data_IF_598436635617
#
_entry.id   IF_598436635617
#
_cell.length_a   1.000
_cell.length_b   1.000
_cell.length_c   1.000
_cell.angle_alpha   90.00
_cell.angle_beta   90.00
_cell.angle_gamma   90.00
#
_symmetry.space_group_name_H-M   'P 1'
#
loop_
_entity.id
_entity.type
_entity.pdbx_description
1 polymer ?
#
# COMPACT_ATOMS: atom_id res chain seq x y z
N UNK A 1 33.16 -7.45 -1.41
CA UNK A 1 31.41 -8.35 -1.36
C UNK A 1 30.98 -9.35 -2.18
N UNK A 2 31.49 -9.26 -3.50
CA UNK A 2 30.71 -10.75 -4.53
C UNK A 2 30.82 -11.85 -3.97
N UNK A 3 32.04 -12.58 -2.59
CA UNK A 3 31.82 -14.11 -2.25
C UNK A 3 30.97 -14.19 -1.04
N UNK A 4 29.90 -13.56 -1.15
CA UNK A 4 28.95 -13.42 0.30
C UNK A 4 29.65 -13.98 1.72
N UNK A 5 30.74 -13.43 2.01
CA UNK A 5 31.68 -13.25 3.54
C UNK A 5 31.15 -12.12 4.20
N UNK A 6 31.32 -12.34 5.68
CA UNK A 6 31.29 -11.49 6.76
C UNK A 6 31.06 -9.87 6.26
N UNK A 7 32.05 -9.94 5.17
CA UNK A 7 32.14 -8.23 4.85
C UNK A 7 31.07 -7.52 4.14
N UNK A 8 30.00 -8.55 2.92
CA UNK A 8 29.14 -8.28 2.77
C UNK A 8 27.83 -8.12 3.46
N UNK A 9 27.82 -9.37 4.69
CA UNK A 9 26.74 -9.20 5.69
C UNK A 9 26.71 -7.50 6.49
N UNK A 10 28.43 -7.65 7.49
CA UNK A 10 28.14 -6.36 7.41
C UNK A 10 27.80 -4.53 6.74
N UNK A 11 27.99 -5.08 5.58
CA UNK A 11 27.43 -3.88 4.23
C UNK A 11 26.23 -3.80 4.46
N UNK A 12 25.93 -5.27 3.94
CA UNK A 12 24.08 -4.92 3.55
C UNK A 12 23.41 -4.98 4.61
N UNK A 13 23.35 -4.92 5.79
CA UNK A 13 22.88 -4.68 7.21
C UNK A 13 22.43 -3.05 7.34
N UNK A 14 23.25 -2.04 6.28
CA UNK A 14 23.23 -1.02 6.11
C UNK A 14 22.12 -0.76 4.87
N UNK A 15 21.78 -1.38 4.15
CA UNK A 15 20.30 -1.28 3.13
C UNK A 15 20.93 -0.36 2.03
N UNK A 16 22.48 -0.73 1.50
CA UNK A 16 22.62 0.24 0.68
C UNK A 16 22.17 0.16 -0.46
N UNK A 17 21.79 1.39 -1.25
CA UNK A 17 21.02 1.22 -2.71
C UNK A 17 21.84 1.19 -3.88
N UNK A 18 21.73 0.25 -5.14
CA UNK A 18 22.13 0.33 -6.37
C UNK A 18 22.64 1.55 -6.22
N UNK A 19 22.12 2.82 -5.95
CA UNK A 19 22.98 3.96 -6.68
C UNK A 19 24.28 4.47 -5.93
N UNK A 20 24.19 3.96 -4.56
CA UNK A 20 25.08 4.39 -3.20
C UNK A 20 26.47 3.21 -3.52
N UNK A 21 25.86 2.05 -3.60
CA UNK A 21 26.86 1.06 -4.26
C UNK A 21 27.98 1.32 -5.74
N UNK A 22 27.10 1.71 -6.76
CA UNK A 22 27.70 2.39 -7.74
C UNK A 22 28.90 3.35 -7.57
N UNK A 23 28.65 4.25 -6.80
CA UNK A 23 29.19 5.73 -6.38
C UNK A 23 30.16 4.87 -5.04
N UNK A 24 30.33 3.92 -4.84
CA UNK A 24 31.09 3.33 -3.62
C UNK A 24 32.39 2.77 -4.53
N UNK A 25 31.81 2.21 -5.77
CA UNK A 25 32.71 1.06 -6.98
C UNK A 25 32.35 2.02 -8.18
N UNK A 26 32.87 3.07 -8.10
CA UNK A 26 33.33 3.99 -9.42
C UNK A 26 34.47 3.34 -10.64
N UNK A 27 35.21 2.52 -10.26
CA UNK A 27 35.73 1.60 -11.45
C UNK A 27 34.78 0.58 -12.20
N UNK A 28 33.79 0.21 -11.54
CA UNK A 28 32.86 -0.53 -12.10
C UNK A 28 32.24 0.57 -13.69
N UNK A 29 32.47 -0.36 -14.57
CA UNK A 29 31.70 -0.37 -16.03
C UNK A 29 30.74 -1.47 -16.30
N UNK A 30 29.27 -0.52 -16.01
CA UNK A 30 28.36 -1.84 -16.56
C UNK A 30 27.48 -0.79 -17.95
N UNK A 31 27.31 -1.47 -18.86
CA UNK A 31 26.42 -0.85 -19.58
C UNK A 31 24.98 -1.15 -19.38
N UNK A 32 24.16 0.05 -19.41
CA UNK A 32 23.00 0.57 -18.79
C UNK A 32 22.08 -1.00 -18.98
N UNK A 33 21.97 -1.21 -20.19
CA UNK A 33 20.78 -2.62 -20.47
C UNK A 33 21.84 -3.77 -19.84
N UNK A 34 22.71 -3.83 -19.35
CA UNK A 34 22.85 -5.15 -18.28
C UNK A 34 22.53 -4.92 -16.97
N UNK A 35 23.03 -3.42 -16.54
CA UNK A 35 22.57 -2.93 -15.57
C UNK A 35 20.86 -3.47 -15.07
N UNK A 36 20.12 -2.82 -16.28
CA UNK A 36 18.28 -3.10 -15.62
C UNK A 36 17.85 -4.40 -15.52
N UNK A 37 18.93 -5.05 -16.29
CA UNK A 37 18.63 -7.01 -16.55
C UNK A 37 18.65 -7.25 -15.08
N UNK A 38 19.92 -6.59 -14.21
CA UNK A 38 20.36 -7.02 -13.08
C UNK A 38 19.34 -6.60 -11.89
N UNK A 39 18.34 -5.63 -12.36
CA UNK A 39 17.79 -5.32 -11.15
C UNK A 39 16.40 -5.95 -11.21
N UNK A 40 15.75 -6.01 -9.51
CA UNK A 40 14.85 -7.15 -9.40
C UNK A 40 13.24 -5.55 -10.23
N UNK A 41 12.63 -6.37 -10.70
CA UNK A 41 11.29 -5.52 -10.94
C UNK A 41 10.62 -4.97 -9.50
N UNK A 42 10.09 -3.43 -10.09
CA UNK A 42 9.37 -3.02 -9.21
C UNK A 42 8.11 -3.25 -8.48
N UNK A 43 7.87 -4.32 -7.16
CA UNK A 43 6.60 -4.82 -7.25
C UNK A 43 5.40 -4.16 -6.31
N UNK A 44 4.15 -4.11 -6.58
CA UNK A 44 3.30 -3.38 -6.59
C UNK A 44 3.41 -3.61 -4.95
N UNK A 45 2.78 -2.25 -4.32
CA UNK A 45 2.44 -2.14 -2.66
C UNK A 45 1.29 -2.95 -2.65
N UNK A 46 0.47 -3.53 -1.31
CA UNK A 46 -0.87 -3.67 -0.82
C UNK A 46 -0.85 -2.82 0.30
N UNK A 47 -1.93 -2.29 0.25
CA UNK A 47 -2.69 -1.63 1.04
C UNK A 47 -4.09 -2.34 1.32
N UNK A 48 -4.59 -1.99 2.85
CA UNK A 48 -6.01 -2.36 3.16
C UNK A 48 -7.05 -1.75 2.12
N UNK A 49 -8.32 -2.16 1.88
CA UNK A 49 -9.30 -0.87 1.82
C UNK A 49 -9.95 -0.31 2.72
N UNK A 50 -10.09 1.16 2.68
CA UNK A 50 -10.39 1.26 4.47
C UNK A 50 -11.74 2.27 4.35
N UNK A 51 -12.42 1.88 3.06
CA UNK A 51 -14.02 2.15 2.91
C UNK A 51 -14.91 1.23 2.24
N UNK A 52 -16.19 1.44 2.63
CA UNK A 52 -17.11 0.26 2.29
C UNK A 52 -17.70 0.25 1.18
N UNK A 53 -17.91 -0.63 0.06
CA UNK A 53 -18.44 -0.48 -1.33
C UNK A 53 -19.97 -0.26 -1.75
N UNK A 54 -20.64 -0.19 -0.38
CA UNK A 54 -21.76 -0.26 -0.28
C UNK A 54 -22.24 1.19 -0.63
N UNK A 55 -21.00 1.77 1.07
CA UNK A 55 -21.34 3.54 1.22
C UNK A 55 -20.77 3.91 -0.03
N UNK A 56 -19.51 3.62 -0.54
CA UNK A 56 -18.79 4.33 -1.20
C UNK A 56 -18.72 3.71 -2.96
N UNK A 57 -19.48 3.47 -3.41
CA UNK A 57 -19.87 2.93 -4.94
C UNK A 57 -18.70 3.40 -5.49
N UNK A 58 -18.42 4.58 -5.96
CA UNK A 58 -17.45 5.02 -7.00
C UNK A 58 -16.22 5.37 -6.36
N UNK A 59 -15.90 5.41 -5.12
CA UNK A 59 -14.74 5.44 -4.44
C UNK A 59 -13.97 4.61 -3.44
N UNK A 60 -12.48 4.47 -3.76
CA UNK A 60 -11.69 3.51 -2.95
C UNK A 60 -10.57 4.07 -1.80
N UNK A 61 -10.94 4.30 -0.49
CA UNK A 61 -10.34 4.80 0.55
C UNK A 61 -8.72 3.89 0.50
N UNK A 62 -8.11 4.36 1.38
CA UNK A 62 -6.41 3.35 1.72
C UNK A 62 -6.14 4.13 2.75
N UNK A 63 -5.89 3.57 4.09
CA UNK A 63 -4.94 4.12 4.96
C UNK A 63 -3.91 4.25 5.19
N UNK A 64 -2.83 4.94 4.83
CA UNK A 64 -1.19 5.08 4.36
C UNK A 64 -0.68 5.25 5.07
N UNK A 65 0.37 4.83 6.16
CA UNK A 65 1.64 5.44 7.03
C UNK A 65 2.82 5.74 6.02
N UNK A 66 3.12 6.85 5.87
CA UNK A 66 4.14 7.37 4.99
C UNK A 66 5.69 7.20 5.76
N UNK A 67 6.02 6.21 5.14
CA UNK A 67 7.23 5.55 5.71
C UNK A 67 8.68 6.40 5.45
N UNK A 68 9.15 7.11 6.24
CA UNK A 68 10.59 7.89 6.46
C UNK A 68 11.14 6.90 7.50
N UNK A 69 13.07 6.63 7.10
CA UNK A 69 13.29 6.16 8.07
C UNK A 69 15.21 6.41 8.46
N UNK A 70 15.77 6.47 8.85
CA UNK A 70 17.04 6.39 8.74
C UNK A 70 18.12 5.33 9.17
N UNK A 71 19.17 5.05 7.81
CA UNK A 71 19.60 4.29 7.92
C UNK A 71 20.73 3.86 9.23
N UNK A 72 21.70 2.55 9.60
CA UNK A 72 22.85 3.19 10.32
C UNK A 72 23.70 4.18 9.80
N UNK A 73 24.04 3.82 8.53
CA UNK A 73 24.92 5.09 8.56
C UNK A 73 24.25 6.94 8.62
N UNK A 74 23.05 7.20 9.36
CA UNK A 74 22.37 8.12 8.94
C UNK A 74 21.68 9.12 7.85
N UNK A 75 21.88 8.09 6.86
CA UNK A 75 20.97 8.84 5.35
C UNK A 75 19.38 8.24 5.89
N UNK A 76 18.81 9.64 5.68
CA UNK A 76 17.19 9.48 5.47
C UNK A 76 16.72 8.62 4.21
N UNK A 77 15.68 7.35 4.55
CA UNK A 77 15.39 7.16 3.63
C UNK A 77 13.88 6.91 3.54
N UNK A 78 13.04 6.94 2.15
CA UNK A 78 11.62 7.53 2.01
C UNK A 78 10.72 5.95 1.22
N UNK A 79 10.07 5.70 1.66
CA UNK A 79 9.15 4.60 1.45
C UNK A 79 8.79 4.81 -0.32
N UNK A 80 9.12 3.91 -1.27
CA UNK A 80 8.48 4.48 -2.41
C UNK A 80 7.37 4.62 -2.39
N UNK A 81 6.24 3.46 -2.54
CA UNK A 81 4.76 3.82 -2.88
C UNK A 81 4.36 5.02 -2.06
N UNK A 82 4.50 4.82 -0.36
CA UNK A 82 3.84 5.67 0.16
C UNK A 82 4.09 7.06 0.26
N UNK A 83 5.65 7.55 0.09
CA UNK A 83 5.68 8.97 -0.16
C UNK A 83 5.38 9.10 -1.77
N UNK A 84 5.28 8.52 -2.44
CA UNK A 84 5.01 8.75 -4.40
C UNK A 84 3.42 9.09 -3.99
N UNK A 85 2.61 8.23 -3.11
CA UNK A 85 1.00 9.20 -3.00
C UNK A 85 1.29 10.36 -2.09
N UNK A 86 1.79 10.20 -1.06
CA UNK A 86 2.01 11.44 -0.48
C UNK A 86 2.20 12.81 -1.11
N UNK A 87 2.79 12.25 -2.00
CA UNK A 87 3.65 13.64 -3.16
C UNK A 87 2.53 14.23 -4.27
N UNK A 88 1.82 12.51 -5.08
CA UNK A 88 0.50 12.94 -6.15
C UNK A 88 -0.32 13.10 -5.98
N UNK A 89 -1.04 12.75 -4.74
CA UNK A 89 -2.42 12.82 -4.36
C UNK A 89 -2.45 14.45 -3.84
N UNK A 90 -3.53 15.03 -4.48
CA UNK A 90 -4.38 16.69 -3.65
C UNK A 90 -3.92 16.37 -2.26
N UNK A 91 -3.47 17.35 -1.49
CA UNK A 91 -3.36 17.29 0.09
C UNK A 91 -4.77 18.42 -0.01
N UNK A 92 -5.04 17.80 1.00
CA UNK A 92 -6.21 18.57 1.85
C UNK A 92 -5.39 19.41 3.03
N UNK A 93 -5.95 20.68 3.73
CA UNK A 93 -5.99 21.33 4.77
C UNK A 93 -6.85 20.82 5.34
N UNK A 94 -6.76 20.87 6.95
CA UNK A 94 -7.28 20.43 8.35
C UNK A 94 -8.95 21.06 7.74
N UNK A 95 -9.02 22.08 7.23
CA UNK A 95 -10.09 23.01 6.55
C UNK A 95 -11.02 22.25 5.66
N UNK A 96 -10.64 21.38 4.86
CA UNK A 96 -11.00 20.28 3.78
C UNK A 96 -10.30 21.37 2.42
N UNK A 97 -9.77 22.29 2.85
CA UNK A 97 -9.39 23.11 1.18
C UNK A 97 -8.53 22.44 0.50
N UNK A 98 -8.21 22.25 -0.89
CA UNK A 98 -6.83 21.86 -1.66
C UNK A 98 -5.60 22.70 -1.22
N UNK A 99 -4.79 21.90 -1.25
CA UNK A 99 -3.72 22.52 -1.01
C UNK A 99 -2.79 22.32 -2.08
N UNK A 100 -2.00 23.29 -2.71
CA UNK A 100 -1.47 23.27 -4.06
C UNK A 100 -0.73 22.28 -4.43
N UNK A 101 -0.63 21.16 -5.34
CA UNK A 101 0.29 20.17 -5.27
C UNK A 101 1.56 20.76 -5.56
N UNK A 102 2.41 20.03 -4.93
CA UNK A 102 4.23 20.68 -5.47
C UNK A 102 4.71 20.08 -6.76
N UNK A 103 4.04 19.31 -7.17
CA UNK A 103 4.51 18.59 -8.20
C UNK A 103 3.72 19.72 -9.80
N UNK A 104 4.13 19.97 -10.78
CA UNK A 104 4.15 20.74 -11.69
C UNK A 104 3.23 20.12 -13.13
N UNK A 105 3.13 19.06 -12.80
CA UNK A 105 1.83 17.91 -13.37
C UNK A 105 0.42 17.63 -13.00
N UNK A 106 -0.38 17.74 -13.40
CA UNK A 106 -2.01 17.28 -13.59
C UNK A 106 -1.87 15.76 -12.61
N UNK A 107 -2.83 15.83 -11.58
CA UNK A 107 -2.78 14.28 -10.65
C UNK A 107 -2.44 12.94 -11.55
N UNK A 108 -1.36 12.51 -12.04
CA UNK A 108 -1.31 11.35 -12.59
C UNK A 108 -2.09 10.44 -11.66
N UNK A 109 -3.17 9.65 -12.86
CA UNK A 109 -3.68 8.52 -12.75
C UNK A 109 -2.73 7.47 -12.02
N UNK A 110 -3.23 7.08 -10.46
CA UNK A 110 -2.52 6.10 -9.57
C UNK A 110 -2.97 4.65 -10.07
N UNK A 111 -2.41 3.81 -10.90
CA UNK A 111 -2.63 2.57 -11.52
C UNK A 111 -2.82 1.84 -10.70
N UNK A 112 -4.21 1.05 -9.95
CA UNK A 112 -4.85 0.42 -8.72
C UNK A 112 -5.22 -0.99 -9.49
N UNK A 113 -5.11 -1.97 -8.73
CA UNK A 113 -5.91 -3.44 -8.47
C UNK A 113 -6.19 -3.82 -7.88
N UNK A 114 -7.33 -5.05 -7.47
CA UNK A 114 -7.97 -4.85 -6.33
C UNK A 114 -7.74 -6.35 -6.17
N UNK A 115 -6.85 -6.91 -5.27
CA UNK A 115 -7.02 -8.22 -4.51
C UNK A 115 -7.64 -8.88 -3.47
N UNK A 116 -8.58 -9.66 -4.35
CA UNK A 116 -9.85 -9.93 -3.19
C UNK A 116 -8.82 -11.32 -2.04
N UNK A 117 -9.71 -10.64 -1.07
CA UNK A 117 -9.24 -11.38 0.15
C UNK A 117 -10.53 -12.40 0.84
N UNK A 118 -10.17 -13.82 0.67
CA UNK A 118 -11.87 -14.29 0.82
C UNK A 118 -12.14 -14.50 2.47
N UNK A 119 -10.81 -14.70 3.17
CA UNK A 119 -11.10 -14.97 4.51
C UNK A 119 -10.70 -13.79 5.80
N UNK A 120 -11.52 -12.32 5.10
CA UNK A 120 -11.07 -11.22 5.37
C UNK A 120 -12.47 -10.08 5.72
N UNK A 121 -13.73 -10.84 6.05
CA UNK A 121 -15.10 -10.63 5.29
C UNK A 121 -15.60 -10.02 6.95
N UNK A 122 -16.84 -9.49 6.87
CA UNK A 122 -17.82 -9.42 7.87
C UNK A 122 -18.68 -10.91 8.07
N UNK A 123 -18.61 -11.51 9.37
CA UNK A 123 -19.47 -12.82 9.43
C UNK A 123 -20.82 -12.61 9.15
N UNK A 124 -20.78 -13.88 8.03
CA UNK A 124 -22.30 -13.90 7.62
C UNK A 124 -22.19 -13.45 5.69
N UNK A 125 -21.44 -13.40 5.75
CA UNK A 125 -20.62 -13.24 4.43
C UNK A 125 -20.60 -14.28 3.14
N UNK A 126 -19.83 -14.82 4.36
CA UNK A 126 -19.45 -16.72 3.47
C UNK A 126 -20.25 -17.59 3.16
N UNK A 127 -21.41 -17.59 3.34
CA UNK A 127 -22.79 -18.23 3.48
C UNK A 127 -23.27 -17.86 1.92
N UNK A 128 -22.95 -17.26 1.15
CA UNK A 128 -23.52 -16.85 -0.06
C UNK A 128 -22.77 -17.24 -1.58
N UNK A 129 -21.52 -18.49 -0.85
CA UNK A 129 -20.66 -19.34 -2.07
C UNK A 129 -20.88 -20.42 -2.46
N UNK A 130 -21.88 -20.89 -2.31
CA UNK A 130 -22.55 -21.67 -3.26
C UNK A 130 -23.65 -21.80 -4.51
N UNK A 131 -24.85 -20.84 -4.26
CA UNK A 131 -25.56 -20.81 -5.15
C UNK A 131 -26.30 -19.62 -5.38
N UNK A 132 -25.47 -18.29 -5.31
CA UNK A 132 -25.93 -17.41 -5.99
C UNK A 132 -25.36 -15.96 -6.41
N UNK A 133 -24.29 -17.21 -7.21
CA UNK A 133 -23.53 -15.84 -8.15
C UNK A 133 -24.67 -15.12 -8.99
N UNK A 134 -25.88 -15.21 -9.24
CA UNK A 134 -26.42 -14.30 -10.02
C UNK A 134 -27.39 -12.99 -9.29
N UNK A 135 -27.28 -12.67 -8.15
CA UNK A 135 -28.03 -11.89 -7.38
C UNK A 135 -27.45 -10.75 -7.16
N UNK A 136 -26.41 -10.76 -7.03
CA UNK A 136 -25.55 -9.62 -6.28
C UNK A 136 -25.04 -8.62 -7.62
N UNK A 137 -25.96 -8.31 -8.72
CA UNK A 137 -25.72 -7.42 -9.41
C UNK A 137 -26.44 -6.81 -9.41
N UNK A 138 -27.41 -7.18 -8.06
CA UNK A 138 -28.48 -6.11 -7.42
C UNK A 138 -28.53 -6.15 -6.32
N UNK A 139 -27.80 -5.16 -5.53
CA UNK A 139 -27.77 -3.77 -4.21
C UNK A 139 -28.32 -4.85 -3.30
N UNK A 140 -27.45 -6.18 -2.94
CA UNK A 140 -28.02 -6.82 -2.10
C UNK A 140 -27.51 -6.30 -0.18
N UNK A 141 -27.81 -5.83 0.45
CA UNK A 141 -27.54 -5.40 1.72
C UNK A 141 -26.99 -6.35 2.96
N UNK A 142 -25.71 -6.48 2.72
CA UNK A 142 -25.29 -7.76 3.87
C UNK A 142 -25.16 -7.25 5.38
N UNK A 143 -26.51 -7.66 5.97
CA UNK A 143 -26.30 -7.12 7.42
C UNK A 143 -26.04 -8.82 8.58
N UNK A 144 -24.97 -8.04 9.11
CA UNK A 144 -25.07 -9.27 10.18
C UNK A 144 -26.25 -9.90 10.47
N UNK A 145 -26.10 -10.95 11.02
CA UNK A 145 -27.35 -12.26 11.49
C UNK A 145 -27.36 -11.03 12.63
N UNK A 146 -28.26 -10.63 13.05
CA UNK A 146 -29.05 -10.21 14.11
C UNK A 146 -28.59 -10.39 15.88
N UNK A 147 -27.32 -11.02 15.80
CA UNK A 147 -27.17 -11.88 17.38
C UNK A 147 -25.77 -12.14 16.91
N UNK A 148 -24.90 -11.81 16.14
CA UNK A 148 -23.63 -11.80 15.88
C UNK A 148 -22.84 -10.67 16.15
N UNK A 149 -22.11 -10.90 17.37
CA UNK A 149 -21.03 -9.93 17.91
C UNK A 149 -19.60 -9.84 17.09
N UNK A 150 -19.43 -8.41 17.03
CA UNK A 150 -18.15 -8.49 15.79
C UNK A 150 -17.52 -7.90 16.84
N UNK A 151 -16.00 -8.23 17.54
CA UNK A 151 -14.55 -7.83 18.00
C UNK A 151 -14.09 -7.34 17.19
N UNK A 152 -13.07 -6.01 16.59
CA UNK A 152 -11.98 -5.42 16.35
C UNK A 152 -11.01 -5.11 16.81
N UNK A 153 -9.86 -5.22 16.71
CA UNK A 153 -8.52 -4.70 17.17
C UNK A 153 -7.98 -4.40 16.38
N UNK A 154 -7.29 -2.96 16.72
CA UNK A 154 -6.29 -2.33 15.58
C UNK A 154 -5.37 -1.75 16.14
N UNK A 155 -4.52 -1.04 15.73
CA UNK A 155 -3.45 -0.09 15.99
C UNK A 155 -2.85 0.57 14.73
N UNK A 156 -2.48 1.77 14.77
CA UNK A 156 -2.07 2.52 13.49
C UNK A 156 -2.78 2.20 12.58
N UNK A 157 -1.79 1.96 11.30
CA UNK A 157 -2.54 1.73 10.12
C UNK A 157 -3.63 0.32 10.10
N UNK A 158 -3.74 -0.47 10.78
CA UNK A 158 -3.96 -1.28 10.66
C UNK A 158 -5.44 -1.33 11.04
N UNK A 159 -6.48 -0.10 11.10
CA UNK A 159 -7.55 0.18 11.44
C UNK A 159 -8.15 0.75 10.09
N UNK A 160 -7.61 0.62 9.02
CA UNK A 160 -7.66 0.34 7.55
C UNK A 160 -9.20 -0.10 7.19
N UNK A 161 -8.90 -1.58 7.38
CA UNK A 161 -10.01 -2.56 7.05
C UNK A 161 -11.29 -2.60 7.85
N UNK A 162 -11.23 -2.20 9.04
CA UNK A 162 -11.89 -1.95 10.60
C UNK A 162 -12.66 -0.46 10.08
N UNK A 163 -12.55 0.71 9.50
CA UNK A 163 -13.08 1.75 9.11
C UNK A 163 -14.54 1.22 7.77
N UNK A 164 -13.75 -0.09 6.92
CA UNK A 164 -14.60 -0.13 6.35
C UNK A 164 -16.06 -1.26 6.76
N UNK A 165 -15.34 -1.70 7.21
CA UNK A 165 -16.23 -2.56 8.21
C UNK A 165 -17.07 -1.45 8.77
N UNK A 166 -16.77 -1.12 9.27
CA UNK A 166 -17.94 0.23 10.38
C UNK A 166 -18.73 0.68 9.35
N UNK A 167 -18.26 1.42 8.25
CA UNK A 167 -19.13 2.42 7.35
C UNK A 167 -19.62 1.17 6.43
N UNK A 168 -20.05 -0.32 6.68
CA UNK A 168 -20.74 -1.29 6.32
C UNK A 168 -22.12 -1.43 6.70
N UNK A 169 -21.96 -1.51 8.70
CA UNK A 169 -22.62 -1.26 9.37
C UNK A 169 -23.63 -0.51 10.16
N UNK A 170 -22.94 0.71 9.72
CA UNK A 170 -23.89 1.88 9.66
C UNK A 170 -24.91 2.05 8.61
#
# INVERSE_FOLDING_TARGET
LGKGGQRYTDWIVNSPTVKETLEMFRSIQIPLEELIQLLPPLQPRYYSISSSANRHSNQLHITVSVVTYITPRGVVRKGICSNYLQQTLPKLSPDGKPIQSTFPRKPSQVRLFISPNPHFRLPGQDSLSSNMTREMLSGGDAYLPLNSSLLMFAIGSGIAPFRAFWEELE
#
